data_IF_832961280127
#
_entry.id   IF_832961280127
#
_cell.length_a   1.000
_cell.length_b   1.000
_cell.length_c   1.000
_cell.angle_alpha   90.00
_cell.angle_beta   90.00
_cell.angle_gamma   90.00
#
_symmetry.space_group_name_H-M   'P 1'
#
loop_
_entity.id
_entity.type
_entity.pdbx_description
1 polymer ?
#
# COMPACT_ATOMS: atom_id res chain seq x y z
N UNK A 1 -2.53 25.89 15.20
CA UNK A 1 -2.38 24.15 14.94
C UNK A 1 -1.22 23.36 15.06
N UNK A 2 -0.67 23.63 16.17
CA UNK A 2 0.87 22.75 15.90
C UNK A 2 0.38 21.29 15.99
N UNK A 3 0.73 20.81 14.85
CA UNK A 3 0.93 19.31 14.84
C UNK A 3 1.91 18.71 15.55
N UNK A 4 1.13 17.59 16.56
CA UNK A 4 2.31 17.14 17.95
C UNK A 4 2.70 16.36 16.46
N UNK A 5 3.93 16.12 16.92
CA UNK A 5 4.92 15.14 15.88
C UNK A 5 4.76 13.62 15.95
N UNK A 6 3.75 13.08 16.75
CA UNK A 6 3.35 11.80 16.90
C UNK A 6 2.09 12.20 16.22
N UNK A 7 1.27 13.04 15.32
CA UNK A 7 0.53 12.89 14.71
C UNK A 7 0.69 13.11 13.39
N UNK A 8 2.01 13.80 13.22
CA UNK A 8 2.51 14.22 11.99
C UNK A 8 2.98 12.35 11.57
N UNK A 9 3.43 11.69 12.12
CA UNK A 9 4.24 10.40 11.68
C UNK A 9 2.83 9.74 11.71
N UNK A 10 1.84 9.49 12.08
CA UNK A 10 0.69 8.76 11.58
C UNK A 10 0.50 9.21 10.67
N UNK A 11 0.21 10.33 10.06
CA UNK A 11 -0.47 10.98 8.40
C UNK A 11 1.14 10.62 7.92
N UNK A 12 2.29 10.51 7.78
CA UNK A 12 3.25 10.19 6.90
C UNK A 12 3.45 9.21 6.66
N UNK A 13 3.26 7.66 7.46
CA UNK A 13 3.42 6.76 7.76
C UNK A 13 1.50 6.19 6.74
N UNK A 14 0.59 6.80 6.84
CA UNK A 14 -0.26 6.24 5.63
C UNK A 14 -0.48 6.64 4.84
N UNK A 15 0.49 8.31 4.58
CA UNK A 15 0.62 8.56 2.97
C UNK A 15 1.32 7.72 1.58
N UNK A 16 2.56 7.23 3.05
CA UNK A 16 3.47 6.83 2.48
C UNK A 16 2.85 5.15 2.05
N UNK A 17 2.11 4.32 2.77
CA UNK A 17 1.67 3.74 2.61
C UNK A 17 0.42 3.31 1.40
N UNK A 18 -0.05 4.44 1.15
CA UNK A 18 -1.20 4.28 0.25
C UNK A 18 -0.35 4.69 -1.24
N UNK A 19 0.93 5.40 -1.12
CA UNK A 19 1.73 6.13 -2.11
C UNK A 19 2.47 4.69 -2.69
N UNK A 20 3.09 3.89 -2.12
CA UNK A 20 3.46 2.78 -2.12
C UNK A 20 2.29 1.31 -2.91
N UNK A 21 0.96 1.57 -2.62
CA UNK A 21 0.15 0.57 -3.00
C UNK A 21 -0.07 0.85 -4.60
N UNK A 22 -0.10 2.26 -4.34
CA UNK A 22 -0.61 2.95 -5.70
C UNK A 22 0.76 2.53 -7.22
N UNK A 23 2.06 2.40 -6.47
CA UNK A 23 3.29 2.05 -7.70
C UNK A 23 2.80 0.57 -7.58
N UNK A 24 2.94 -0.01 -6.47
CA UNK A 24 2.49 -1.38 -6.95
C UNK A 24 1.67 -1.53 -8.30
N UNK A 25 0.03 -0.98 -8.11
CA UNK A 25 -0.55 -1.60 -9.07
C UNK A 25 0.01 -1.07 -10.41
N UNK A 26 0.89 -0.14 -10.38
CA UNK A 26 1.11 0.83 -11.43
C UNK A 26 1.98 0.02 -12.10
N UNK A 27 2.92 -0.53 -11.44
CA UNK A 27 4.05 -1.90 -11.72
C UNK A 27 3.16 -3.39 -12.67
N UNK A 28 2.52 -3.66 -11.76
CA UNK A 28 1.86 -4.74 -12.16
C UNK A 28 1.20 -4.56 -13.51
N UNK A 29 0.59 -3.63 -13.79
CA UNK A 29 -0.25 -2.52 -15.13
C UNK A 29 0.90 -2.63 -16.29
N UNK A 30 1.89 -2.12 -16.04
CA UNK A 30 3.40 -1.91 -17.15
C UNK A 30 3.73 -3.27 -17.10
N UNK A 31 3.57 -4.52 -15.94
CA UNK A 31 4.18 -5.71 -16.27
C UNK A 31 3.16 -6.92 -17.36
N UNK A 32 2.23 -6.77 -16.69
CA UNK A 32 1.19 -7.43 -17.52
C UNK A 32 -0.21 -6.69 -18.69
N UNK A 33 0.35 -5.39 -19.02
CA UNK A 33 -0.62 -4.67 -19.79
C UNK A 33 -2.29 -4.56 -18.98
N UNK A 34 -2.73 -3.48 -19.44
CA UNK A 34 -4.07 -3.08 -19.14
C UNK A 34 -5.12 -4.02 -18.94
N UNK A 35 -5.22 -4.98 -19.42
CA UNK A 35 -6.17 -6.29 -19.62
C UNK A 35 -5.56 -7.25 -18.72
N UNK A 36 -4.52 -7.16 -17.59
CA UNK A 36 -4.26 -8.03 -17.01
C UNK A 36 -4.14 -9.41 -17.14
N UNK A 37 -3.51 -9.69 -18.60
CA UNK A 37 -3.28 -10.76 -19.15
C UNK A 37 -2.52 -11.90 -18.65
N UNK A 38 -3.07 -13.25 -18.76
CA UNK A 38 -2.32 -14.59 -17.89
C UNK A 38 -2.55 -14.64 -16.42
N UNK A 39 -1.35 -14.55 -15.83
CA UNK A 39 -1.76 -14.54 -14.06
C UNK A 39 -1.43 -12.76 -13.64
N UNK A 40 -1.88 -11.85 -14.84
CA UNK A 40 -1.83 -10.49 -13.75
C UNK A 40 -2.93 -10.05 -13.14
N UNK A 41 -4.30 -11.10 -13.41
CA UNK A 41 -4.98 -11.19 -12.35
C UNK A 41 -4.98 -11.35 -10.91
N UNK A 42 -4.42 -12.63 -10.97
CA UNK A 42 -3.69 -13.38 -9.82
C UNK A 42 -2.60 -12.00 -8.74
N UNK A 43 -2.06 -11.82 -9.93
CA UNK A 43 -0.84 -10.58 -9.34
C UNK A 43 -1.24 -9.09 -8.55
N UNK A 44 -2.38 -8.85 -8.91
CA UNK A 44 -3.11 -8.06 -8.77
C UNK A 44 -3.79 -7.95 -7.37
N UNK A 45 -4.23 -9.43 -7.24
CA UNK A 45 -4.63 -9.90 -6.00
C UNK A 45 -4.02 -10.08 -5.57
N UNK A 46 -2.66 -10.72 -5.56
CA UNK A 46 -1.81 -11.08 -4.48
C UNK A 46 -0.72 -9.49 -3.66
N UNK A 47 -1.05 -8.44 -4.61
CA UNK A 47 -0.71 -7.23 -3.86
C UNK A 47 -1.63 -6.34 -3.22
N UNK A 48 -3.00 -6.69 -3.30
CA UNK A 48 -4.02 -6.74 -2.70
C UNK A 48 -3.74 -7.14 -0.93
N UNK A 49 -3.64 -8.54 -1.24
CA UNK A 49 -3.15 -9.34 -0.31
C UNK A 49 -2.15 -8.92 1.19
N UNK A 50 -1.03 -8.50 0.22
CA UNK A 50 0.39 -7.67 0.76
C UNK A 50 -0.14 -6.53 1.13
N UNK A 51 -0.84 -5.47 0.67
CA UNK A 51 -1.10 -4.37 1.02
C UNK A 51 -1.60 -4.30 2.33
N UNK A 52 -2.73 -4.99 2.14
CA UNK A 52 -3.58 -5.48 3.71
C UNK A 52 -2.59 -5.96 4.92
N UNK A 53 -1.95 -6.96 4.38
CA UNK A 53 -1.03 -7.33 5.40
C UNK A 53 -0.12 -6.18 6.04
N UNK A 54 0.37 -5.56 4.87
CA UNK A 54 1.70 -3.93 5.50
C UNK A 54 0.82 -3.11 6.58
N UNK A 55 -0.39 -2.69 6.14
CA UNK A 55 -1.53 -1.59 6.96
C UNK A 55 -1.28 -2.37 8.29
N UNK A 56 -1.67 -3.65 8.28
CA UNK A 56 -2.58 -4.68 9.61
C UNK A 56 -0.49 -4.54 10.55
N UNK A 57 0.37 -4.64 9.88
CA UNK A 57 1.40 -4.61 11.05
C UNK A 57 1.92 -3.12 10.90
N UNK A 58 1.54 -2.07 10.23
CA UNK A 58 2.17 -0.60 9.99
C UNK A 58 1.16 -0.82 11.48
N UNK A 59 -0.56 -0.83 11.58
CA UNK A 59 -1.61 -0.55 12.75
C UNK A 59 -0.94 -1.05 13.95
N UNK A 60 -0.55 -2.33 14.07
CA UNK A 60 0.23 -2.57 15.44
C UNK A 60 1.59 -2.18 15.58
N UNK A 61 2.25 -1.40 14.98
CA UNK A 61 3.25 -0.47 15.04
C UNK A 61 2.80 0.74 15.65
N UNK A 62 1.77 1.10 14.98
CA UNK A 62 1.35 2.77 15.59
C UNK A 62 0.88 2.43 16.86
N UNK A 63 -0.01 1.21 17.40
CA UNK A 63 -0.91 1.38 18.24
C UNK A 63 -0.20 0.64 19.34
N UNK A 64 0.77 1.51 20.32
CA UNK A 64 1.64 1.13 21.41
C UNK A 64 0.35 0.91 22.69
#
# INVERSE_FOLDING_TARGET
MAIEGETLKEIIVSVVAVGFFIALIVAIGAVYGPALTGVGGLALVGAIVLFVLVMAVVGFFLSP
#
